data_IF_484033651908
#
_entry.id   IF_484033651908
#
_cell.length_a   1.000
_cell.length_b   1.000
_cell.length_c   1.000
_cell.angle_alpha   90.00
_cell.angle_beta   90.00
_cell.angle_gamma   90.00
#
_symmetry.space_group_name_H-M   'P 1'
#
loop_
_entity.id
_entity.type
_entity.pdbx_description
1 polymer ?
#
# COMPACT_ATOMS: atom_id res chain seq x y z
N UNK A 1 75.31 -5.49 -7.44
CA UNK A 1 75.63 -3.57 -8.74
C UNK A 1 74.60 -3.73 -9.65
N UNK A 2 73.55 -3.38 -9.63
CA UNK A 2 73.18 -3.35 -11.40
C UNK A 2 71.98 -2.56 -10.43
N UNK A 3 71.60 -1.63 -10.87
CA UNK A 3 70.56 -0.63 -10.38
C UNK A 3 69.76 -0.27 -12.07
N UNK A 4 68.57 -0.57 -12.72
CA UNK A 4 68.01 0.37 -13.49
C UNK A 4 65.87 0.34 -13.12
N UNK A 5 65.74 1.45 -12.71
CA UNK A 5 64.72 2.48 -13.35
C UNK A 5 63.31 1.87 -12.95
N UNK A 6 61.99 2.35 -12.89
CA UNK A 6 61.00 1.84 -12.52
C UNK A 6 60.31 2.62 -13.50
N UNK A 7 59.34 1.44 -13.86
CA UNK A 7 57.99 1.37 -14.63
C UNK A 7 56.68 1.79 -14.19
N UNK A 8 56.10 3.08 -14.90
CA UNK A 8 55.14 3.26 -13.90
C UNK A 8 53.94 3.03 -15.18
N UNK A 9 52.44 2.73 -14.30
CA UNK A 9 51.14 2.32 -14.83
C UNK A 9 50.54 1.11 -14.55
N UNK A 10 49.41 0.96 -13.40
CA UNK A 10 48.31 2.21 -14.01
C UNK A 10 47.46 2.34 -12.66
N UNK A 11 47.03 3.38 -12.56
CA UNK A 11 45.82 3.88 -11.66
C UNK A 11 44.51 3.17 -12.13
N UNK A 12 43.79 2.35 -11.39
CA UNK A 12 42.28 2.08 -11.86
C UNK A 12 41.75 1.76 -10.63
N UNK A 13 41.05 2.28 -9.89
CA UNK A 13 40.12 2.52 -9.26
C UNK A 13 40.03 2.12 -7.74
N UNK A 14 40.36 3.57 -6.88
CA UNK A 14 39.99 3.46 -5.75
C UNK A 14 38.12 3.11 -5.45
N UNK A 15 37.96 2.32 -4.50
CA UNK A 15 36.75 2.56 -4.10
C UNK A 15 35.78 3.06 -3.95
N UNK A 16 36.32 4.17 -3.89
CA UNK A 16 36.32 5.70 -3.32
C UNK A 16 34.69 6.87 -4.48
N UNK A 17 34.32 6.30 -4.83
CA UNK A 17 33.14 6.99 -5.84
C UNK A 17 32.16 6.79 -5.96
N UNK A 18 31.66 5.67 -5.08
CA UNK A 18 30.11 6.09 -4.43
C UNK A 18 29.86 6.91 -3.31
N UNK A 19 31.20 7.71 -3.21
CA UNK A 19 31.22 8.56 -1.53
C UNK A 19 31.16 10.12 -2.05
N UNK A 20 30.93 10.64 -3.62
CA UNK A 20 30.36 12.04 -3.20
C UNK A 20 29.91 12.08 -2.63
N UNK A 21 29.85 12.52 -1.37
CA UNK A 21 28.93 12.99 -0.21
C UNK A 21 28.98 14.33 -0.75
N UNK A 22 29.37 14.99 -1.02
CA UNK A 22 28.94 16.40 -1.06
C UNK A 22 27.71 16.93 -1.61
N UNK A 23 26.76 16.22 -2.86
CA UNK A 23 25.36 16.26 -2.84
C UNK A 23 24.26 15.71 -1.58
N UNK A 24 24.67 15.78 -0.46
CA UNK A 24 23.90 14.90 0.60
C UNK A 24 22.86 16.20 1.09
N UNK A 25 22.76 17.29 1.21
CA UNK A 25 21.93 18.37 1.64
C UNK A 25 21.05 18.53 0.88
N UNK A 26 20.88 18.55 -0.93
CA UNK A 26 19.76 18.71 -1.42
C UNK A 26 19.02 17.28 -1.78
N UNK A 27 20.53 15.86 -2.24
CA UNK A 27 19.92 15.21 -2.35
C UNK A 27 19.26 14.01 -1.59
N UNK A 28 19.61 13.94 0.10
CA UNK A 28 18.59 14.00 0.78
C UNK A 28 17.52 14.76 1.08
N UNK A 29 17.38 15.76 1.33
CA UNK A 29 15.89 16.25 1.23
C UNK A 29 15.16 16.18 -0.47
N UNK A 30 15.57 15.71 -1.69
CA UNK A 30 14.98 15.37 -2.59
C UNK A 30 14.44 13.75 -2.25
N UNK A 31 14.94 13.17 -1.48
CA UNK A 31 14.73 11.75 -1.22
C UNK A 31 13.58 11.93 -0.36
N UNK A 32 13.62 12.40 1.31
CA UNK A 32 12.96 12.76 1.65
C UNK A 32 11.94 13.43 1.24
N UNK A 33 11.72 14.21 0.32
CA UNK A 33 10.50 14.73 -0.44
C UNK A 33 10.02 13.79 -1.60
N UNK A 34 10.89 13.06 -2.17
CA UNK A 34 9.98 12.05 -3.20
C UNK A 34 9.62 10.35 -2.18
N UNK A 35 9.93 10.59 -1.64
CA UNK A 35 9.55 9.36 0.30
C UNK A 35 8.31 9.56 0.67
N UNK A 36 7.83 11.63 0.64
CA UNK A 36 7.07 11.74 1.33
C UNK A 36 5.69 12.12 0.12
N UNK A 37 5.67 12.13 -1.01
CA UNK A 37 5.22 11.88 -2.25
C UNK A 37 4.68 10.21 -2.47
N UNK A 38 5.22 9.15 -2.45
CA UNK A 38 5.01 7.86 -2.38
C UNK A 38 4.03 7.52 -0.82
N UNK A 39 4.38 8.38 0.13
CA UNK A 39 3.70 7.72 1.97
C UNK A 39 1.63 8.73 1.31
N UNK A 40 2.11 9.30 0.81
CA UNK A 40 0.91 10.53 0.93
C UNK A 40 -0.24 9.47 -0.71
N UNK A 41 0.36 9.36 -1.94
CA UNK A 41 -0.08 8.83 -2.51
C UNK A 41 -0.55 7.23 -1.84
N UNK A 42 0.04 6.74 -1.28
CA UNK A 42 0.19 5.42 -0.30
C UNK A 42 -1.32 5.56 0.17
N UNK A 43 -1.35 6.49 1.09
CA UNK A 43 -2.66 6.87 2.21
C UNK A 43 -3.70 7.42 1.21
N UNK A 44 -3.70 8.00 0.14
CA UNK A 44 -4.80 8.33 -1.06
C UNK A 44 -5.55 6.82 -1.49
N UNK A 45 -4.45 6.16 -1.55
CA UNK A 45 -4.89 4.66 -2.22
C UNK A 45 -5.70 3.33 -1.37
N UNK A 46 -4.87 3.77 -0.23
CA UNK A 46 -5.69 3.22 0.97
C UNK A 46 -6.87 3.30 0.98
N UNK A 47 -7.13 4.47 1.68
CA UNK A 47 -8.61 5.62 1.74
C UNK A 47 -9.73 5.09 0.49
N UNK A 48 -9.01 5.46 -0.78
CA UNK A 48 -9.91 4.92 -1.43
C UNK A 48 -10.51 3.29 -2.33
N UNK A 49 -9.42 2.79 -1.95
CA UNK A 49 -9.80 1.51 -1.48
C UNK A 49 -11.10 1.12 -0.80
N UNK A 50 -10.71 1.14 0.53
CA UNK A 50 -11.70 1.25 1.44
C UNK A 50 -12.95 1.55 1.46
N UNK A 51 -13.06 2.94 1.01
CA UNK A 51 -14.26 3.18 0.40
C UNK A 51 -15.46 2.70 -0.17
N UNK A 52 -14.28 2.20 -1.30
CA UNK A 52 -14.90 0.93 -2.53
C UNK A 52 -15.49 0.04 -1.81
N UNK A 53 -14.33 -0.97 -1.19
CA UNK A 53 -14.89 -2.15 -0.34
C UNK A 53 -16.22 -1.98 0.70
N UNK A 54 -16.10 -0.59 1.43
CA UNK A 54 -17.59 -0.24 2.27
C UNK A 54 -18.79 -0.18 1.37
N UNK A 55 -18.54 0.28 0.27
CA UNK A 55 -20.06 0.76 -1.10
C UNK A 55 -20.02 -0.43 -0.79
N UNK A 56 -19.23 -1.52 -1.50
CA UNK A 56 -19.33 -2.85 -2.24
C UNK A 56 -20.04 -3.56 -0.94
N UNK A 57 -19.86 -3.45 0.34
CA UNK A 57 -20.53 -4.36 1.54
C UNK A 57 -21.84 -3.84 1.71
N UNK A 58 -21.86 -2.00 1.90
CA UNK A 58 -23.43 -1.88 1.51
C UNK A 58 -24.69 -2.05 0.41
N UNK A 59 -23.65 -2.34 -0.78
CA UNK A 59 -24.35 -2.87 -1.46
C UNK A 59 -24.93 -4.06 -1.51
N UNK A 60 -23.96 -5.29 -1.28
CA UNK A 60 -24.47 -6.68 -1.27
C UNK A 60 -25.29 -6.77 0.08
N UNK A 61 -25.04 -6.03 1.60
CA UNK A 61 -26.38 -6.02 2.25
C UNK A 61 -27.39 -5.31 2.20
N UNK A 62 -27.78 -4.82 0.89
CA UNK A 62 -29.00 -4.27 1.49
C UNK A 62 -29.69 -5.30 -0.02
N UNK A 63 -29.05 -5.93 -0.88
CA UNK A 63 -29.61 -6.44 -2.04
C UNK A 63 -29.65 -7.90 -1.10
N UNK A 64 -29.74 -8.41 -0.10
CA UNK A 64 -30.19 -9.44 0.47
C UNK A 64 -31.77 -9.95 0.36
N UNK A 65 -32.13 -10.76 -0.10
CA UNK A 65 -33.43 -11.05 -0.50
C UNK A 65 -33.78 -12.19 1.02
N UNK A 66 -33.05 -11.78 2.17
CA UNK A 66 -33.76 -12.32 3.59
C UNK A 66 -33.57 -10.34 4.15
N UNK A 67 -34.73 -10.08 4.49
CA UNK A 67 -34.87 -8.81 4.93
C UNK A 67 -34.84 -8.75 6.30
N UNK A 68 -33.82 -9.58 7.03
CA UNK A 68 -33.84 -9.57 8.45
C UNK A 68 -33.58 -9.07 9.24
N UNK A 69 -34.01 -8.21 10.59
CA UNK A 69 -33.62 -6.51 11.19
C UNK A 69 -32.52 -6.61 11.08
N UNK A 70 -31.44 -8.40 11.46
CA UNK A 70 -30.29 -7.61 11.22
C UNK A 70 -29.60 -7.45 10.14
N UNK A 71 -29.69 -7.78 9.09
CA UNK A 71 -29.77 -7.19 7.31
C UNK A 71 -29.56 -5.67 7.19
N UNK A 72 -30.90 -5.45 7.66
CA UNK A 72 -31.52 -3.90 7.51
C UNK A 72 -30.22 -3.06 8.47
N UNK A 73 -29.70 -3.55 9.63
CA UNK A 73 -28.93 -2.76 10.60
C UNK A 73 -27.72 -2.87 10.12
N UNK A 74 -27.50 -4.26 9.22
CA UNK A 74 -25.99 -4.30 8.48
C UNK A 74 -26.32 -3.21 7.30
N UNK A 75 -26.96 -3.23 6.49
CA UNK A 75 -26.77 -2.47 5.60
C UNK A 75 -26.79 -0.76 6.37
N UNK A 76 -27.42 -0.36 7.16
CA UNK A 76 -27.28 1.06 7.50
C UNK A 76 -26.01 1.38 7.91
N UNK A 77 -25.12 0.55 8.93
CA UNK A 77 -24.12 0.56 9.65
C UNK A 77 -23.09 0.33 8.39
N UNK A 78 -23.19 0.00 7.21
CA UNK A 78 -22.07 -0.25 6.28
C UNK A 78 -22.06 1.02 5.41
N UNK A 79 -23.00 1.54 5.10
CA UNK A 79 -23.90 2.98 4.64
C UNK A 79 -22.99 4.14 5.30
N UNK A 80 -23.39 4.02 6.50
CA UNK A 80 -22.51 4.95 7.08
C UNK A 80 -21.34 4.97 7.28
N UNK A 81 -20.71 4.25 7.32
CA UNK A 81 -19.02 3.35 7.07
C UNK A 81 -18.62 3.90 5.80
N UNK A 82 -19.56 3.37 4.61
CA UNK A 82 -19.08 3.97 2.89
C UNK A 82 -19.19 5.47 3.73
N UNK A 83 -19.99 6.07 4.00
CA UNK A 83 -20.31 7.75 3.71
C UNK A 83 -18.51 8.62 4.46
N UNK A 84 -18.32 7.45 5.83
CA UNK A 84 -17.38 7.77 6.55
C UNK A 84 -15.92 7.90 5.43
N UNK A 85 -16.03 6.81 4.71
CA UNK A 85 -14.42 6.28 3.88
C UNK A 85 -14.63 7.20 2.93
N UNK A 86 -15.45 7.89 1.94
CA UNK A 86 -15.23 8.69 1.21
C UNK A 86 -14.85 9.91 1.44
N UNK A 87 -15.64 10.57 3.05
CA UNK A 87 -14.72 11.71 3.69
C UNK A 87 -13.47 11.73 4.38
N UNK A 88 -13.29 10.51 4.45
CA UNK A 88 -11.86 9.97 4.92
C UNK A 88 -10.68 9.69 3.65
N UNK A 89 -11.24 9.68 2.48
CA UNK A 89 -10.88 9.52 1.05
C UNK A 89 -10.51 10.70 0.68
N UNK A 90 -11.34 12.06 0.94
CA UNK A 90 -10.90 12.97 0.24
C UNK A 90 -10.30 14.37 1.15
N UNK A 91 -10.27 13.85 2.64
CA UNK A 91 -9.32 14.54 3.64
C UNK A 91 -7.92 13.81 3.55
N UNK A 92 -7.80 12.35 2.88
CA UNK A 92 -6.70 12.31 2.46
C UNK A 92 -5.96 12.68 0.66
N UNK A 93 -6.76 13.33 0.29
CA UNK A 93 -6.66 14.48 -1.03
C UNK A 93 -6.74 13.06 -2.56
N UNK A 94 -7.95 12.70 -2.00
CA UNK A 94 -8.70 12.25 -2.76
C UNK A 94 -9.49 13.05 -3.79
N UNK A 95 -9.36 12.93 -5.62
CA UNK A 95 -10.75 13.63 -5.82
C UNK A 95 -11.62 13.20 -5.81
N UNK A 96 -12.45 13.55 -5.78
CA UNK A 96 -14.22 13.55 -5.91
C UNK A 96 -14.52 12.77 -7.01
N UNK A 97 -14.26 12.98 -8.14
CA UNK A 97 -14.77 12.07 -8.99
C UNK A 97 -14.17 11.08 -9.31
N UNK A 98 -12.93 10.75 -8.85
CA UNK A 98 -11.73 9.65 -8.47
C UNK A 98 -12.57 8.61 -7.62
N UNK A 99 -13.24 9.16 -6.45
CA UNK A 99 -13.61 8.76 -5.45
C UNK A 99 -15.42 8.06 -5.89
N UNK A 100 -15.85 9.06 -6.63
CA UNK A 100 -17.06 8.42 -7.20
C UNK A 100 -17.60 7.32 -8.07
N UNK A 101 -16.68 7.58 -8.93
CA UNK A 101 -16.23 7.02 -9.51
C UNK A 101 -15.94 5.25 -9.31
N UNK A 102 -15.09 5.25 -7.85
CA UNK A 102 -14.31 3.94 -7.69
C UNK A 102 -15.74 3.24 -6.98
N UNK A 103 -16.43 4.29 -5.76
CA UNK A 103 -17.83 4.01 -5.65
C UNK A 103 -18.68 3.41 -6.39
N UNK A 104 -19.13 4.16 -7.76
CA UNK A 104 -19.78 3.65 -8.20
C UNK A 104 -19.53 2.11 -9.32
N UNK A 105 -18.40 2.20 -9.04
CA UNK A 105 -17.99 0.63 -9.59
C UNK A 105 -18.04 -0.29 -8.82
N UNK A 106 -17.85 -0.27 -7.35
CA UNK A 106 -17.69 -1.19 -6.47
C UNK A 106 -19.49 -1.90 -5.70
N UNK A 107 -19.96 -0.64 -6.10
CA UNK A 107 -21.81 -0.89 -5.92
C UNK A 107 -22.32 -1.84 -6.90
N UNK A 108 -21.36 -2.01 -8.32
CA UNK A 108 -21.73 -3.26 -8.86
C UNK A 108 -21.56 -4.67 -8.49
N UNK A 109 -20.49 -4.63 -7.97
CA UNK A 109 -20.04 -6.05 -7.00
C UNK A 109 -20.96 -6.85 -6.15
N UNK A 110 -21.21 -7.93 -6.90
CA UNK A 110 -22.81 -8.99 -6.31
C UNK A 110 -21.99 -10.53 -6.05
N UNK A 111 -20.98 -10.59 -7.13
CA UNK A 111 -20.07 -12.07 -6.40
C UNK A 111 -19.48 -12.01 -5.71
N UNK A 112 -19.53 -13.08 -4.78
CA UNK A 112 -18.42 -13.66 -3.13
C UNK A 112 -17.02 -13.43 -3.96
N UNK A 113 -16.53 -13.95 -4.89
CA UNK A 113 -15.63 -13.80 -5.12
C UNK A 113 -14.81 -12.99 -5.29
N UNK A 114 -15.53 -11.71 -6.46
CA UNK A 114 -15.08 -9.92 -6.56
C UNK A 114 -15.44 -9.74 -4.83
N UNK A 115 -16.04 -9.73 -3.85
CA UNK A 115 -15.96 -9.24 -2.77
C UNK A 115 -14.50 -9.41 -1.69
N UNK A 116 -14.10 -10.88 -1.90
CA UNK A 116 -12.79 -11.58 -1.15
C UNK A 116 -11.44 -11.11 -2.28
N UNK A 117 -11.94 -10.93 -3.07
CA UNK A 117 -10.89 -10.05 -4.27
C UNK A 117 -10.60 -8.47 -3.62
N UNK A 118 -11.91 -7.74 -3.67
CA UNK A 118 -11.54 -6.38 -3.20
C UNK A 118 -11.54 -6.29 -1.64
N UNK A 119 -11.66 -7.04 -1.25
CA UNK A 119 -11.26 -7.56 0.67
C UNK A 119 -9.59 -7.42 0.39
N UNK A 120 -9.44 -8.18 -0.17
CA UNK A 120 -8.18 -8.56 -0.15
C UNK A 120 -6.96 -7.57 -0.67
N UNK A 121 -7.28 -6.54 -1.79
CA UNK A 121 -6.90 -5.22 -2.52
C UNK A 121 -7.05 -4.38 -1.37
N UNK A 122 -7.93 -3.82 -0.74
CA UNK A 122 -7.94 -3.10 0.55
C UNK A 122 -7.04 -3.36 1.96
N UNK A 123 -7.27 -4.66 2.06
CA UNK A 123 -6.16 -5.43 3.17
C UNK A 123 -4.95 -5.12 2.39
N UNK A 124 -4.02 -4.96 1.16
CA UNK A 124 -2.95 -5.24 0.48
C UNK A 124 -3.17 -3.32 0.90
N UNK A 125 -3.52 -2.38 0.46
CA UNK A 125 -3.63 -1.04 0.40
C UNK A 125 -3.17 -0.72 2.02
N UNK A 126 -3.84 -0.88 3.10
CA UNK A 126 -3.76 -0.50 4.18
C UNK A 126 -2.03 -1.15 4.79
N UNK A 127 -1.69 -1.94 4.60
CA UNK A 127 0.00 -2.42 4.31
C UNK A 127 1.37 -1.73 3.73
N UNK A 128 0.41 -1.03 3.00
CA UNK A 128 1.79 -0.45 1.68
C UNK A 128 1.88 1.33 2.62
N UNK A 129 0.44 1.36 3.49
CA UNK A 129 0.62 2.87 4.49
C UNK A 129 1.37 2.65 5.75
N UNK A 130 1.50 0.84 6.47
CA UNK A 130 2.48 1.05 7.66
C UNK A 130 3.72 0.63 6.77
N UNK A 131 4.41 1.27 6.94
CA UNK A 131 5.98 0.92 6.83
C UNK A 131 6.14 0.41 8.54
N UNK A 132 6.54 -0.96 8.27
CA UNK A 132 7.06 -1.92 9.25
C UNK A 132 8.19 -1.48 9.69
N UNK A 133 8.04 -1.00 11.26
CA UNK A 133 9.14 -0.67 12.13
C UNK A 133 10.76 -0.55 11.02
N UNK A 134 11.56 0.42 10.08
CA UNK A 134 12.28 0.03 9.93
C UNK A 134 13.35 0.11 10.35
N UNK A 135 14.09 -1.09 11.16
CA UNK A 135 15.37 -1.15 11.69
C UNK A 135 16.04 -0.97 10.69
N UNK A 136 16.97 0.28 11.60
CA UNK A 136 17.69 1.11 10.77
C UNK A 136 19.00 0.93 10.14
N UNK A 137 18.58 -0.02 8.91
CA UNK A 137 20.13 -0.23 7.95
C UNK A 137 19.19 -0.87 6.60
N UNK A 138 19.13 -0.45 5.92
CA UNK A 138 20.11 -0.98 4.66
C UNK A 138 19.10 -0.02 3.24
N UNK A 139 20.17 0.38 2.56
CA UNK A 139 20.36 0.73 1.39
C UNK A 139 19.47 -0.22 0.37
N UNK A 140 18.24 -0.19 -0.70
CA UNK A 140 17.52 -1.02 -1.00
C UNK A 140 18.69 -1.29 -2.43
N UNK A 141 19.20 -2.69 -2.13
CA UNK A 141 19.55 -3.77 -3.31
C UNK A 141 18.30 -4.18 -3.59
N UNK A 142 17.74 -4.14 -4.60
CA UNK A 142 17.11 -5.60 -5.60
C UNK A 142 17.15 -6.66 -5.60
N UNK A 143 16.94 -7.87 -4.80
CA UNK A 143 17.73 -9.13 -4.57
C UNK A 143 16.83 -10.16 -4.02
N UNK A 144 16.39 -10.69 -4.83
CA UNK A 144 15.59 -12.02 -4.92
C UNK A 144 16.21 -12.67 -4.17
N UNK A 145 15.54 -13.02 -2.83
CA UNK A 145 15.80 -14.68 -2.38
C UNK A 145 14.12 -15.25 -1.56
N UNK A 146 13.41 -15.95 -1.81
CA UNK A 146 13.73 -17.87 -1.25
C UNK A 146 12.96 -17.88 -0.42
N UNK A 147 11.88 -18.67 -0.06
CA UNK A 147 11.30 -19.46 0.69
C UNK A 147 11.82 -19.60 1.86
N UNK A 148 10.21 -18.85 2.64
CA UNK A 148 9.79 -19.30 4.01
C UNK A 148 8.53 -19.43 4.49
N UNK A 149 7.64 -20.34 4.05
CA UNK A 149 6.44 -20.88 4.92
C UNK A 149 5.96 -20.16 5.91
N UNK A 150 5.05 -19.45 5.70
CA UNK A 150 4.21 -18.78 6.74
C UNK A 150 2.62 -19.29 6.55
N UNK A 151 2.74 -20.25 7.57
CA UNK A 151 1.84 -21.20 8.26
C UNK A 151 0.35 -19.81 8.14
N UNK A 152 -0.75 -20.57 7.60
CA UNK A 152 -1.78 -19.59 7.38
C UNK A 152 -2.37 -19.82 9.25
N UNK A 153 -2.81 -18.61 9.88
CA UNK A 153 -3.55 -18.81 11.27
C UNK A 153 -5.12 -19.68 10.34
N UNK A 154 -5.55 -20.29 11.04
CA UNK A 154 -6.58 -21.11 11.04
C UNK A 154 -8.14 -20.17 10.80
N UNK A 155 -8.53 -20.21 9.60
CA UNK A 155 -9.70 -19.45 9.54
C UNK A 155 -10.91 -19.32 10.57
N UNK A 156 -10.98 -18.27 11.37
CA UNK A 156 -12.02 -18.38 12.58
C UNK A 156 -13.38 -18.20 11.66
N UNK A 157 -14.03 -19.22 11.09
CA UNK A 157 -15.46 -19.39 10.70
C UNK A 157 -15.91 -20.30 11.70
N UNK A 158 -16.48 -19.58 12.76
CA UNK A 158 -17.17 -19.88 13.83
C UNK A 158 -18.51 -20.58 13.09
N UNK A 159 -18.49 -21.55 13.20
CA UNK A 159 -20.37 -22.48 13.12
C UNK A 159 -21.64 -22.04 13.33
N UNK A 160 -21.88 -21.93 12.22
CA UNK A 160 -23.33 -22.27 12.30
C UNK A 160 -24.45 -23.59 11.87
#
# INVERSE_FOLDING_TARGET
>A
PGKIIPSTNCRRGTIGKWLHQKQHGNANMSVKRKDRARVENARVHSAVSIAGLASALASVAASSDNHSKLDVAMASATQLLASYCVEMAELAGADHDRVASTVKSAVDIQTPGDLITLTAAAAISLRGRFPKEAKKNASISPYDKGIAETQCPPAFWSDV
#
